data_IF_349962170006
#
_entry.id   IF_349962170006
#
_cell.length_a   1.000
_cell.length_b   1.000
_cell.length_c   1.000
_cell.angle_alpha   90.00
_cell.angle_beta   90.00
_cell.angle_gamma   90.00
#
_symmetry.space_group_name_H-M   'P 1'
#
loop_
_entity.id
_entity.type
_entity.pdbx_description
1 polymer ?
#
# COMPACT_ATOMS: atom_id res chain seq x y z
N UNK A 1 -18.27 -15.30 -2.95
CA UNK A 1 -17.52 -14.03 -2.70
C UNK A 1 -17.98 -13.20 -1.48
N UNK A 2 -19.68 -12.19 -2.21
CA UNK A 2 -19.80 -11.66 -1.26
C UNK A 2 -20.31 -11.70 -0.21
N UNK A 3 -20.61 -13.03 0.27
CA UNK A 3 -21.38 -13.46 1.48
C UNK A 3 -20.26 -13.94 2.33
N UNK A 4 -18.54 -14.17 1.61
CA UNK A 4 -17.60 -14.45 2.21
C UNK A 4 -16.95 -13.28 3.03
N UNK A 5 -16.88 -12.13 1.82
CA UNK A 5 -16.52 -10.66 2.69
C UNK A 5 -17.31 -10.07 3.56
N UNK A 6 -18.79 -10.31 3.61
CA UNK A 6 -19.53 -9.92 4.68
C UNK A 6 -19.24 -10.72 5.67
N UNK A 7 -19.04 -11.87 5.73
CA UNK A 7 -18.14 -12.63 6.91
C UNK A 7 -16.96 -12.17 7.31
N UNK A 8 -16.35 -11.80 6.91
CA UNK A 8 -14.77 -11.95 7.13
C UNK A 8 -14.78 -9.98 7.67
N UNK A 9 -15.36 -9.26 7.42
CA UNK A 9 -15.85 -7.45 7.72
C UNK A 9 -16.57 -7.81 9.37
N UNK A 10 -17.54 -8.93 9.31
CA UNK A 10 -18.09 -9.31 10.62
C UNK A 10 -16.99 -9.65 11.59
N UNK A 11 -16.06 -10.79 11.10
CA UNK A 11 -15.03 -11.16 11.59
C UNK A 11 -13.72 -10.04 12.32
N UNK A 12 -13.52 -9.19 11.39
CA UNK A 12 -12.29 -7.84 11.82
C UNK A 12 -13.04 -6.95 12.41
N UNK A 13 -14.49 -7.01 12.46
CA UNK A 13 -14.96 -6.02 13.58
C UNK A 13 -15.10 -6.63 14.63
N UNK A 14 -15.25 -7.93 15.19
CA UNK A 14 -15.62 -8.46 16.48
C UNK A 14 -14.32 -8.68 16.91
N UNK A 15 -13.19 -8.86 16.14
CA UNK A 15 -11.95 -9.25 16.60
C UNK A 15 -11.38 -8.17 17.25
N UNK A 16 -11.38 -7.03 16.67
CA UNK A 16 -10.95 -5.55 17.32
C UNK A 16 -11.48 -5.19 18.36
N UNK A 17 -12.99 -6.00 18.35
CA UNK A 17 -13.51 -5.44 19.67
C UNK A 17 -13.10 -6.49 20.72
N UNK A 18 -12.90 -7.46 20.67
CA UNK A 18 -12.07 -8.63 21.71
C UNK A 18 -10.32 -8.33 22.06
N UNK A 19 -10.21 -7.03 21.73
CA UNK A 19 -8.32 -6.84 22.19
C UNK A 19 -7.54 -7.59 21.10
N UNK A 20 -8.04 -7.99 20.11
CA UNK A 20 -6.59 -8.17 19.15
C UNK A 20 -6.11 -6.98 18.37
N UNK A 21 -4.76 -7.07 18.42
CA UNK A 21 -4.31 -5.58 17.37
C UNK A 21 -4.65 -5.73 16.16
N UNK A 22 -5.59 -4.28 15.84
CA UNK A 22 -5.89 -3.87 14.62
C UNK A 22 -5.48 -4.22 13.74
N UNK A 23 -3.92 -4.21 13.36
CA UNK A 23 -3.12 -4.20 12.17
C UNK A 23 -3.17 -5.91 11.90
N UNK A 24 -3.12 -6.37 13.15
CA UNK A 24 -2.48 -8.02 13.59
C UNK A 24 -4.17 -8.69 12.41
N UNK A 25 -5.19 -8.85 12.70
CA UNK A 25 -6.59 -8.91 12.48
C UNK A 25 -6.55 -8.61 10.54
N UNK A 26 -6.28 -7.51 10.46
CA UNK A 26 -5.95 -7.03 9.20
C UNK A 26 -5.35 -7.37 8.06
N UNK A 27 -3.96 -7.85 8.76
CA UNK A 27 -3.20 -8.65 8.04
C UNK A 27 -3.35 -10.12 7.90
N UNK A 28 -3.99 -10.89 9.44
CA UNK A 28 -3.83 -11.85 8.60
C UNK A 28 -5.21 -11.92 7.85
N UNK A 29 -6.60 -11.32 7.71
CA UNK A 29 -7.70 -11.36 6.53
C UNK A 29 -6.47 -11.01 5.16
N UNK A 30 -5.73 -10.40 5.15
CA UNK A 30 -4.69 -10.11 3.62
C UNK A 30 -4.29 -11.23 3.43
N UNK A 31 -3.60 -11.81 4.39
CA UNK A 31 -2.76 -13.27 4.16
C UNK A 31 -3.82 -14.68 3.71
N UNK A 32 -4.71 -14.56 3.90
CA UNK A 32 -5.76 -15.69 3.70
C UNK A 32 -6.65 -15.20 2.66
N UNK A 33 -6.84 -14.67 1.64
CA UNK A 33 -7.60 -13.77 0.92
C UNK A 33 -6.39 -13.26 -0.63
N UNK A 34 -5.44 -13.17 -0.43
CA UNK A 34 -4.35 -12.39 -1.35
C UNK A 34 -3.82 -14.04 -1.79
N UNK A 35 -3.20 -13.89 -2.75
CA UNK A 35 -2.29 -14.98 -3.56
C UNK A 35 -1.03 -14.55 -2.23
N UNK A 36 -0.71 -16.25 -2.25
CA UNK A 36 0.85 -16.55 -1.78
C UNK A 36 1.75 -16.33 -2.72
N UNK A 37 1.91 -15.37 -3.46
CA UNK A 37 2.68 -15.01 -3.71
C UNK A 37 3.15 -13.47 -3.17
N UNK A 38 2.54 -12.63 -2.82
CA UNK A 38 2.30 -11.74 -2.24
C UNK A 38 2.53 -12.21 -0.98
N UNK A 39 3.86 -11.80 -0.03
CA UNK A 39 3.99 -11.20 1.23
C UNK A 39 3.30 -10.25 2.11
N UNK A 40 3.47 -10.82 3.59
CA UNK A 40 2.68 -9.67 4.03
C UNK A 40 3.07 -9.80 5.38
N UNK A 41 3.50 -7.92 5.74
CA UNK A 41 4.49 -8.33 7.30
C UNK A 41 4.51 -6.94 7.49
N UNK A 42 4.93 -6.81 9.04
CA UNK A 42 4.93 -5.16 9.30
C UNK A 42 6.37 -5.04 9.65
N UNK A 43 6.53 -4.31 9.33
CA UNK A 43 8.24 -3.48 9.27
C UNK A 43 8.10 -1.99 8.79
N UNK A 44 9.67 -1.77 8.21
CA UNK A 44 10.53 -0.94 7.74
C UNK A 44 10.92 -1.04 6.44
N UNK A 45 10.48 -0.19 5.32
CA UNK A 45 11.74 -0.15 4.30
C UNK A 45 12.68 0.56 4.23
N UNK A 46 13.67 -0.21 3.50
CA UNK A 46 14.60 0.35 3.35
C UNK A 46 15.57 0.35 1.91
N UNK A 47 16.33 1.60 1.79
CA UNK A 47 16.69 1.70 0.56
C UNK A 47 18.56 0.96 0.19
N UNK A 48 18.50 0.94 -0.54
CA UNK A 48 20.62 0.86 -1.04
C UNK A 48 21.48 2.07 -0.42
N UNK A 49 21.12 3.20 -0.35
CA UNK A 49 21.53 4.28 0.09
C UNK A 49 21.37 4.30 1.67
N UNK A 50 20.56 3.56 2.10
CA UNK A 50 20.31 3.28 3.89
C UNK A 50 19.42 4.03 4.16
N UNK A 51 18.47 4.89 3.11
CA UNK A 51 17.38 4.90 4.40
C UNK A 51 16.33 4.83 4.33
N UNK A 52 15.64 4.43 5.24
CA UNK A 52 14.86 3.63 6.33
C UNK A 52 13.61 4.77 6.37
N UNK A 53 11.97 4.04 5.93
CA UNK A 53 11.11 4.69 6.41
C UNK A 53 10.70 4.64 7.66
N UNK A 54 9.76 5.17 8.20
CA UNK A 54 8.89 4.83 9.72
C UNK A 54 8.32 3.34 9.72
N UNK A 55 7.89 2.55 10.79
CA UNK A 55 7.76 1.68 10.47
C UNK A 55 5.78 1.84 9.88
N UNK A 56 5.77 0.63 9.28
CA UNK A 56 4.38 0.34 8.31
C UNK A 56 3.35 -0.72 8.97
N UNK A 57 2.28 -0.68 9.00
CA UNK A 57 1.31 -1.61 9.19
C UNK A 57 1.50 -2.93 8.83
N UNK A 58 1.51 -2.43 7.32
CA UNK A 58 1.30 -3.32 6.00
C UNK A 58 2.46 -3.35 5.10
N UNK A 59 3.38 -4.33 5.09
CA UNK A 59 4.06 -4.13 3.66
C UNK A 59 3.28 -5.55 2.89
N UNK A 60 3.60 -5.20 1.88
CA UNK A 60 2.86 -6.49 0.36
C UNK A 60 4.28 -6.42 -0.44
N UNK A 61 4.59 -7.28 -0.40
CA UNK A 61 5.73 -7.53 -0.95
C UNK A 61 6.39 -8.58 -2.23
N UNK A 62 7.37 -9.31 -3.00
CA UNK A 62 7.22 -10.50 -3.70
C UNK A 62 7.73 -11.48 -2.62
N UNK A 63 6.94 -12.40 -2.35
CA UNK A 63 7.18 -13.60 -1.48
C UNK A 63 8.77 -14.49 -2.05
N UNK A 64 8.28 -14.13 -3.60
CA UNK A 64 9.31 -15.41 -3.68
C UNK A 64 10.63 -14.99 -3.66
N UNK A 65 11.12 -14.02 -4.17
CA UNK A 65 12.24 -13.12 -4.22
C UNK A 65 12.89 -12.35 -3.04
N UNK A 66 11.74 -12.18 -2.42
CA UNK A 66 12.45 -10.99 -1.09
C UNK A 66 13.26 -11.72 -0.47
N UNK A 67 14.54 -11.22 -0.31
CA UNK A 67 15.26 -11.64 1.23
C UNK A 67 14.63 -10.69 2.22
N UNK A 68 14.50 -11.17 3.87
CA UNK A 68 14.22 -10.82 4.51
C UNK A 68 15.86 -10.03 5.68
N UNK A 69 15.76 -8.97 5.32
CA UNK A 69 17.23 -8.25 5.90
C UNK A 69 17.50 -8.81 7.38
N UNK A 70 16.53 -8.25 8.41
CA UNK A 70 16.04 -8.32 9.52
C UNK A 70 14.87 -8.61 9.82
N UNK A 71 14.59 -9.87 10.88
CA UNK A 71 13.24 -10.03 11.67
C UNK A 71 13.43 -10.08 13.21
N UNK A 72 12.83 -9.49 13.99
CA UNK A 72 12.30 -9.42 15.42
C UNK A 72 11.17 -9.36 15.47
N UNK A 73 10.65 -10.46 16.63
CA UNK A 73 9.26 -10.17 17.23
C UNK A 73 8.19 -9.80 16.58
N UNK A 74 8.23 -10.49 15.17
CA UNK A 74 7.20 -9.78 14.28
C UNK A 74 7.16 -8.50 13.61
N UNK A 75 8.47 -7.73 13.69
CA UNK A 75 9.13 -6.60 12.14
C UNK A 75 9.95 -7.25 11.37
N UNK A 76 9.70 -6.73 10.69
CA UNK A 76 10.85 -7.03 9.11
C UNK A 76 11.22 -5.60 8.57
N UNK A 77 12.50 -6.05 7.77
CA UNK A 77 13.23 -4.91 7.35
C UNK A 77 12.96 -5.48 6.12
N UNK A 78 12.50 -5.38 5.05
CA UNK A 78 12.59 -5.01 3.68
C UNK A 78 12.89 -4.10 2.85
N UNK A 79 13.70 -4.65 1.66
CA UNK A 79 14.75 -4.07 0.70
C UNK A 79 13.21 -3.48 -0.14
N UNK A 80 13.67 -1.77 -0.24
CA UNK A 80 12.43 -1.54 -1.20
C UNK A 80 12.13 -2.21 -2.62
N UNK A 81 13.24 -2.52 -3.11
CA UNK A 81 12.88 -2.89 -4.90
C UNK A 81 11.67 -4.33 -4.36
N UNK A 82 11.77 -4.75 -3.34
CA UNK A 82 11.29 -5.87 -3.31
C UNK A 82 9.44 -5.75 -2.96
N UNK A 83 9.23 -4.50 -2.21
CA UNK A 83 7.59 -4.08 -2.12
C UNK A 83 7.12 -3.40 -3.37
N UNK A 84 5.70 -4.05 -3.22
CA UNK A 84 4.40 -3.75 -4.29
C UNK A 84 3.58 -2.41 -3.81
N UNK A 85 3.60 -2.85 -2.43
CA UNK A 85 2.55 -1.89 -1.58
C UNK A 85 2.57 -1.81 -0.27
N UNK A 86 1.92 -0.55 0.32
CA UNK A 86 1.95 -0.51 2.00
C UNK A 86 -0.02 -0.09 2.39
N UNK A 87 0.05 -0.52 3.23
CA UNK A 87 -1.37 -0.15 4.11
C UNK A 87 -0.82 -0.07 5.46
N UNK A 88 -1.64 1.52 5.81
CA UNK A 88 -1.95 2.00 7.04
C UNK A 88 -3.06 1.40 7.63
N UNK A 89 -2.76 1.11 8.85
CA UNK A 89 -4.03 1.03 9.57
C UNK A 89 -4.42 1.97 10.84
N UNK A 90 -5.23 2.20 10.71
CA UNK A 90 -5.67 3.08 11.90
C UNK A 90 -6.90 2.32 12.29
N UNK A 91 -7.36 2.61 13.86
CA UNK A 91 -8.52 1.85 14.59
C UNK A 91 -9.60 3.96 13.65
N UNK A 92 -8.99 4.72 14.01
CA UNK A 92 -9.87 5.83 13.74
C UNK A 92 -9.24 6.91 12.85
N UNK A 93 -9.52 7.78 11.96
CA UNK A 93 -9.34 8.25 10.88
C UNK A 93 -9.84 9.65 11.26
N UNK A 94 -9.22 10.53 12.04
CA UNK A 94 -9.51 11.62 11.20
C UNK A 94 -8.33 12.82 10.90
N UNK A 95 -8.56 14.49 11.09
CA UNK A 95 -7.59 14.82 10.31
C UNK A 95 -6.15 15.10 10.67
N UNK A 96 -5.81 14.84 12.22
CA UNK A 96 -4.75 14.71 12.97
C UNK A 96 -3.87 13.39 12.34
N UNK A 97 -5.12 12.36 12.55
CA UNK A 97 -4.08 11.08 12.54
C UNK A 97 -4.22 10.88 10.66
N UNK A 98 -4.82 11.53 9.68
CA UNK A 98 -4.66 11.74 8.14
C UNK A 98 -3.16 12.27 7.92
N UNK A 99 -3.10 13.48 8.75
CA UNK A 99 -1.30 14.03 8.52
C UNK A 99 -0.78 13.89 8.76
N UNK A 100 -0.54 12.79 10.18
CA UNK A 100 0.78 11.78 10.30
C UNK A 100 0.42 10.67 9.32
N UNK A 101 -0.54 10.07 8.87
CA UNK A 101 -0.15 8.75 7.24
C UNK A 101 0.39 9.34 6.37
N UNK A 102 0.01 10.95 5.75
CA UNK A 102 0.72 11.79 4.89
C UNK A 102 2.50 11.93 5.09
N UNK A 103 2.77 12.35 6.36
CA UNK A 103 3.64 12.03 6.80
C UNK A 103 4.61 10.94 6.74
N UNK A 104 4.42 9.90 6.93
CA UNK A 104 4.67 8.40 7.14
C UNK A 104 4.58 7.58 5.34
N UNK A 105 4.06 8.44 4.83
CA UNK A 105 3.68 8.19 3.30
C UNK A 105 4.98 8.40 2.95
N UNK A 106 4.95 10.08 3.01
CA UNK A 106 6.83 10.94 2.22
C UNK A 106 7.56 10.09 2.36
N UNK A 107 8.02 8.82 3.64
CA UNK A 107 9.21 8.38 3.86
C UNK A 107 9.07 7.45 3.34
N UNK A 108 8.36 6.37 2.81
CA UNK A 108 8.31 5.36 2.04
C UNK A 108 8.53 5.89 0.67
N UNK A 109 7.77 7.17 0.11
CA UNK A 109 7.71 7.67 -1.23
C UNK A 109 9.50 8.19 -1.49
N UNK A 110 10.17 8.52 -0.65
CA UNK A 110 11.63 8.93 -0.43
C UNK A 110 12.45 8.17 -0.61
N UNK A 111 12.12 6.92 -0.41
CA UNK A 111 12.61 5.79 -0.47
C UNK A 111 13.24 5.25 -2.21
N UNK A 112 14.45 5.16 -2.71
CA UNK A 112 14.86 5.13 -3.72
C UNK A 112 15.08 3.51 -4.22
N UNK A 113 14.21 3.03 -5.24
CA UNK A 113 14.20 1.81 -6.47
C UNK A 113 15.44 0.95 -7.23
N UNK A 114 16.41 1.16 -6.52
CA UNK A 114 17.41 1.49 -7.57
C UNK A 114 18.54 -0.03 -7.79
N UNK A 115 18.67 -0.96 -7.00
CA UNK A 115 18.89 -2.23 -6.71
C UNK A 115 18.63 -3.56 -7.94
N UNK A 116 18.15 -3.02 -8.93
CA UNK A 116 17.65 -4.03 -9.91
C UNK A 116 19.02 -4.66 -10.72
N UNK A 117 18.66 -5.70 -11.03
CA UNK A 117 19.65 -6.88 -11.93
C UNK A 117 19.32 -5.90 -13.72
N UNK A 118 20.27 -5.82 -14.71
CA UNK A 118 19.82 -4.89 -15.68
C UNK A 118 18.89 -5.70 -16.31
N UNK A 119 18.13 -5.62 -16.99
CA UNK A 119 17.07 -6.41 -17.86
C UNK A 119 17.50 -6.34 -19.38
N UNK A 120 17.66 -7.48 -19.64
CA UNK A 120 18.41 -7.81 -21.27
C UNK A 120 17.25 -7.05 -21.88
N UNK A 121 17.67 -6.50 -23.07
CA UNK A 121 16.90 -5.85 -23.91
C UNK A 121 15.27 -6.32 -24.14
N UNK A 122 15.05 -7.77 -24.65
CA UNK A 122 13.78 -7.95 -24.00
C UNK A 122 13.19 -8.45 -23.06
N UNK A 123 13.25 -7.65 -21.90
CA UNK A 123 12.49 -8.17 -20.65
C UNK A 123 12.14 -7.05 -19.97
N UNK A 124 11.82 -5.93 -20.62
CA UNK A 124 11.48 -4.53 -19.79
C UNK A 124 9.69 -4.73 -19.95
N UNK A 125 9.80 -5.15 -19.24
CA UNK A 125 7.73 -5.40 -19.43
C UNK A 125 7.40 -3.77 -18.71
N UNK A 126 6.60 -2.93 -19.40
CA UNK A 126 6.38 -2.10 -18.88
C UNK A 126 4.50 -1.73 -18.45
N UNK A 127 4.20 -1.48 -16.53
CA UNK A 127 3.05 -1.35 -16.36
C UNK A 127 2.42 -0.18 -16.44
N UNK A 128 1.33 -0.17 -16.76
CA UNK A 128 0.45 1.40 -16.67
C UNK A 128 0.36 1.23 -15.83
N UNK A 129 0.18 2.42 -14.73
CA UNK A 129 -0.06 2.37 -13.09
C UNK A 129 -0.28 4.16 -13.23
N UNK A 130 -1.06 4.89 -12.40
CA UNK A 130 -1.04 6.20 -12.36
C UNK A 130 -1.11 6.76 -13.68
N UNK A 131 -2.14 6.30 -14.49
CA UNK A 131 -2.37 6.83 -16.36
C UNK A 131 -0.56 7.08 -16.71
N UNK A 132 0.48 6.21 -16.53
CA UNK A 132 1.46 6.22 -17.37
C UNK A 132 2.29 4.96 -17.15
N UNK A 133 3.00 4.68 -18.23
CA UNK A 133 4.14 3.58 -18.28
C UNK A 133 5.07 3.57 -17.04
N UNK A 134 5.58 2.39 -16.65
CA UNK A 134 6.57 2.20 -15.25
C UNK A 134 7.16 1.20 -15.85
N UNK A 135 8.81 1.51 -15.65
CA UNK A 135 9.46 -0.16 -15.81
C UNK A 135 10.08 -0.52 -14.52
N UNK A 136 9.77 0.11 -13.48
CA UNK A 136 9.88 -0.72 -11.94
C UNK A 136 8.40 0.38 -11.67
N UNK A 137 7.48 -1.10 -10.67
CA UNK A 137 6.43 -1.08 -10.24
C UNK A 137 6.94 0.26 -9.07
N UNK A 138 6.37 1.35 -9.35
CA UNK A 138 5.85 2.26 -7.82
C UNK A 138 5.16 1.64 -6.63
N UNK A 139 5.63 1.85 -5.67
CA UNK A 139 4.75 1.50 -4.31
C UNK A 139 3.43 1.67 -4.07
N UNK A 140 2.40 1.20 -4.55
CA UNK A 140 1.17 1.54 -4.05
C UNK A 140 0.94 1.97 -2.56
N UNK A 141 0.10 3.10 -2.02
CA UNK A 141 0.36 3.60 -0.65
C UNK A 141 -1.35 3.31 -0.18
N UNK A 142 -2.54 2.65 0.68
CA UNK A 142 -3.59 2.96 1.12
C UNK A 142 -3.44 2.72 2.18
N UNK A 143 -4.93 3.07 2.51
CA UNK A 143 -4.97 3.34 4.38
C UNK A 143 -6.51 2.15 4.48
N UNK A 144 -6.41 2.00 5.54
CA UNK A 144 -7.42 0.88 6.07
C UNK A 144 -7.89 1.64 7.41
N UNK A 145 -8.95 1.97 7.52
CA UNK A 145 -9.17 2.38 9.27
C UNK A 145 -11.17 1.43 9.53
N UNK A 146 -11.30 1.47 10.50
CA UNK A 146 -11.98 0.82 11.28
C UNK A 146 -13.03 1.59 11.36
N UNK A 147 -12.85 2.96 11.56
CA UNK A 147 -13.72 4.27 11.99
C UNK A 147 -13.05 5.58 11.33
N UNK A 148 -13.98 6.60 10.87
CA UNK A 148 -13.57 7.86 10.72
C UNK A 148 -14.16 9.11 10.91
N UNK A 149 -13.94 9.98 11.26
CA UNK A 149 -14.72 11.75 10.65
C UNK A 149 -15.70 10.87 9.74
N UNK A 150 -16.49 11.95 8.98
CA UNK A 150 -17.92 12.05 7.78
C UNK A 150 -16.60 11.88 6.46
N UNK A 151 -16.50 10.69 5.77
CA UNK A 151 -16.03 10.55 4.82
C UNK A 151 -16.07 11.55 3.53
N UNK A 152 -17.15 12.66 3.19
CA UNK A 152 -16.92 14.70 2.73
C UNK A 152 -15.72 14.75 3.29
N UNK A 153 -16.15 14.81 4.71
CA UNK A 153 -14.80 15.91 5.27
C UNK A 153 -13.37 15.29 5.34
N UNK A 154 -13.38 14.01 5.35
CA UNK A 154 -12.20 13.21 4.90
C UNK A 154 -11.61 13.30 3.50
N UNK A 155 -12.36 13.41 2.38
CA UNK A 155 -12.23 13.58 1.15
C UNK A 155 -11.85 15.12 0.54
N UNK A 156 -12.37 16.09 1.28
CA UNK A 156 -11.72 17.34 1.86
C UNK A 156 -10.37 17.47 2.32
N UNK A 157 -10.15 17.13 3.46
CA UNK A 157 -8.78 16.69 3.55
C UNK A 157 -7.49 16.03 2.94
N UNK A 158 -8.30 15.38 2.05
CA UNK A 158 -7.31 14.90 1.51
C UNK A 158 -7.09 15.66 -0.05
N UNK A 159 -7.77 16.17 -0.76
CA UNK A 159 -7.88 16.80 -1.80
C UNK A 159 -7.33 18.17 -1.24
N UNK A 160 -6.85 18.95 -0.50
CA UNK A 160 -6.36 20.12 0.72
C UNK A 160 -5.00 19.61 0.47
N UNK A 161 -4.47 18.61 0.59
CA UNK A 161 -3.33 18.27 1.34
C UNK A 161 -2.84 17.78 0.02
N UNK A 162 -2.94 17.06 -1.00
CA UNK A 162 -2.25 16.68 -2.05
C UNK A 162 -2.71 18.47 -3.26
N UNK A 163 -3.33 19.37 -2.93
CA UNK A 163 -3.44 20.49 -3.81
C UNK A 163 -2.15 21.15 -3.02
N UNK A 164 -2.21 21.45 -1.91
CA UNK A 164 -1.27 22.49 -1.19
C UNK A 164 0.50 22.24 -1.22
N UNK A 165 0.58 20.78 -1.19
CA UNK A 165 1.96 20.09 -1.37
C UNK A 165 2.54 19.81 -3.10
N UNK A 166 1.31 20.47 -3.98
CA UNK A 166 1.15 19.91 -5.44
C UNK A 166 1.49 18.29 -5.67
N UNK A 167 1.41 17.61 -5.04
CA UNK A 167 1.52 16.52 -5.01
C UNK A 167 1.38 15.25 -6.41
N UNK A 168 2.26 14.78 -7.64
CA UNK A 168 1.62 13.97 -8.67
C UNK A 168 1.18 13.11 -7.88
N UNK A 169 0.13 12.45 -8.88
CA UNK A 169 -0.46 11.30 -8.86
C UNK A 169 -0.10 10.18 -7.96
N UNK A 170 1.31 9.57 -8.31
CA UNK A 170 2.35 8.61 -7.51
C UNK A 170 2.51 8.66 -6.38
N UNK A 171 2.25 9.87 -5.89
CA UNK A 171 2.91 10.51 -4.86
C UNK A 171 1.84 10.66 -3.71
N UNK A 172 0.37 10.50 -3.44
CA UNK A 172 -0.60 10.47 -3.09
C UNK A 172 -0.83 9.40 -2.53
N UNK A 173 -2.28 9.39 -1.85
CA UNK A 173 -2.80 8.47 -0.69
C UNK A 173 -3.47 7.73 -2.11
N UNK A 174 -3.27 6.54 -2.37
CA UNK A 174 -4.16 6.06 -3.56
C UNK A 174 -5.87 5.39 -3.76
N UNK A 175 -5.68 4.70 -2.12
CA UNK A 175 -7.26 4.58 -2.14
C UNK A 175 -7.64 4.57 -0.42
N UNK A 176 -8.51 5.02 -0.10
CA UNK A 176 -8.87 4.66 1.48
C UNK A 176 -10.53 3.59 1.63
N UNK A 177 -9.98 3.08 3.04
CA UNK A 177 -11.23 1.86 3.40
C UNK A 177 -11.90 2.56 4.55
N UNK A 178 -12.79 2.70 4.92
CA UNK A 178 -13.82 3.82 5.97
C UNK A 178 -13.90 2.01 6.13
N UNK A 179 -14.07 1.04 7.20
CA UNK A 179 -15.20 -0.06 7.35
C UNK A 179 -16.29 0.01 7.83
N UNK A 180 -17.28 -0.25 6.87
CA UNK A 180 -18.83 -0.28 7.30
C UNK A 180 -19.35 1.33 6.79
N UNK A 181 -18.38 1.78 6.04
CA UNK A 181 -18.85 3.46 5.71
C UNK A 181 -18.84 3.20 4.14
N UNK A 182 -17.51 3.06 3.67
CA UNK A 182 -17.40 3.40 1.88
C UNK A 182 -16.12 3.17 1.86
N UNK A 183 -15.60 3.53 0.34
CA UNK A 183 -14.45 3.84 0.16
C UNK A 183 -14.27 5.01 -0.21
N UNK A 184 -12.72 5.77 -0.39
CA UNK A 184 -12.69 6.97 -0.77
C UNK A 184 -11.64 6.60 -2.09
N UNK A 185 -11.18 6.69 -3.39
CA UNK A 185 -10.73 6.02 -4.23
C UNK A 185 -10.83 7.08 -5.32
N UNK A 186 -10.58 6.92 -6.82
CA UNK A 186 -10.53 7.80 -7.84
C UNK A 186 -11.56 7.36 -9.12
N UNK A 187 -11.58 8.11 -9.67
CA UNK A 187 -12.75 8.08 -10.50
C UNK A 187 -12.01 9.07 -11.74
N UNK A 188 -12.35 8.72 -13.06
CA UNK A 188 -11.73 8.93 -14.22
C UNK A 188 -13.04 9.91 -15.12
N UNK A 189 -12.71 10.61 -16.04
CA UNK A 189 -13.16 11.89 -16.73
C UNK A 189 -14.93 10.64 -17.17
N UNK A 190 -14.39 9.54 -17.80
CA UNK A 190 -15.27 8.80 -18.28
C UNK A 190 -16.17 7.60 -17.30
N UNK A 191 -16.35 8.01 -15.83
CA UNK A 191 -17.15 8.18 -14.13
C UNK A 191 -16.63 6.38 -14.16
N UNK A 192 -15.60 5.28 -14.68
CA UNK A 192 -14.88 4.82 -14.00
C UNK A 192 -14.42 4.64 -12.84
N UNK A 193 -14.86 3.94 -11.57
CA UNK A 193 -13.69 3.86 -10.29
C UNK A 193 -12.65 2.85 -10.26
N UNK A 194 -11.26 3.35 -9.86
CA UNK A 194 -9.85 2.81 -9.72
C UNK A 194 -9.32 2.91 -8.48
N UNK A 195 -8.20 1.97 -8.17
CA UNK A 195 -7.69 1.99 -6.57
C UNK A 195 -6.45 2.87 -6.93
N UNK A 196 -5.94 3.89 -8.02
CA UNK A 196 -4.74 4.53 -8.34
C UNK A 196 -5.74 5.60 -9.03
N UNK A 197 -4.87 6.64 -8.72
CA UNK A 197 -5.38 8.33 -9.60
C UNK A 197 -4.27 8.04 -10.80
N UNK A 198 -5.27 8.72 -11.53
CA UNK A 198 -4.41 8.97 -12.87
C UNK A 198 -4.77 10.83 -13.06
N UNK A 199 -3.93 11.37 -14.18
CA UNK A 199 -4.15 12.73 -14.44
C UNK A 199 -6.02 12.74 -14.65
N UNK A 200 -6.30 14.07 -14.39
CA UNK A 200 -7.63 14.19 -14.12
C UNK A 200 -8.67 13.38 -13.44
N UNK A 201 -8.48 12.48 -12.79
CA UNK A 201 -9.18 11.90 -11.70
C UNK A 201 -9.51 12.67 -10.47
N UNK A 202 -10.60 12.57 -10.18
CA UNK A 202 -11.16 12.98 -8.72
C UNK A 202 -11.16 12.02 -7.81
N UNK A 203 -11.25 12.69 -6.51
CA UNK A 203 -11.70 11.82 -5.31
C UNK A 203 -13.21 11.29 -5.65
N UNK A 204 -13.71 10.15 -5.71
CA UNK A 204 -14.81 9.83 -5.35
C UNK A 204 -15.07 9.31 -4.11
N UNK A 205 -16.37 9.44 -3.26
CA UNK A 205 -16.55 8.56 -2.37
C UNK A 205 -17.80 7.26 -2.68
N UNK A 206 -17.39 6.19 -2.60
CA UNK A 206 -18.29 5.20 -2.84
C UNK A 206 -19.05 4.80 -1.38
N UNK A 207 -19.93 5.45 -1.08
CA UNK A 207 -20.72 4.77 0.41
C UNK A 207 -21.43 3.73 0.02
N UNK A 208 -20.80 2.73 1.23
CA UNK A 208 -21.21 1.84 1.01
C UNK A 208 -21.00 0.55 2.98
N UNK A 209 -22.45 0.81 3.17
CA UNK A 209 -22.08 -0.29 4.49
C UNK A 209 -21.52 -1.31 5.15
N UNK A 210 -21.82 -2.29 3.98
CA UNK A 210 -21.51 -3.74 3.72
C UNK A 210 -20.41 -4.23 2.97
N UNK A 211 -20.22 -3.62 1.98
CA UNK A 211 -19.33 -4.05 1.04
C UNK A 211 -17.67 -2.92 0.96
N UNK A 212 -17.86 -1.92 1.79
CA UNK A 212 -16.76 -1.21 1.92
C UNK A 212 -15.36 -2.00 1.55
N UNK A 213 -14.98 -3.34 2.69
CA UNK A 213 -14.27 -4.24 2.00
C UNK A 213 -14.06 -4.85 0.98
N UNK A 214 -15.00 -5.12 -0.04
CA UNK A 214 -14.97 -6.46 -0.70
C UNK A 214 -14.29 -5.46 -1.93
N UNK A 215 -15.08 -4.19 -2.06
CA UNK A 215 -14.91 -3.03 -3.24
C UNK A 215 -13.23 -3.19 -3.03
N UNK A 216 -12.74 -2.14 -1.48
CA UNK A 216 -11.47 -2.17 -1.59
C UNK A 216 -10.35 -3.14 -1.84
N UNK A 217 -10.75 -4.42 -1.08
CA UNK A 217 -10.29 -5.39 -1.60
C UNK A 217 -9.81 -5.86 -3.44
N UNK A 218 -11.51 -6.03 -3.98
CA UNK A 218 -11.64 -5.63 -5.41
C UNK A 218 -10.80 -4.67 -5.99
N UNK A 219 -10.42 -3.74 -5.86
CA UNK A 219 -9.19 -2.57 -6.58
C UNK A 219 -8.43 -2.49 -6.09
N UNK A 220 -7.89 -2.83 -4.74
CA UNK A 220 -6.48 -3.39 -4.90
C UNK A 220 -5.68 -4.75 -5.41
N UNK A 221 -6.90 -5.74 -5.06
CA UNK A 221 -6.33 -6.85 -5.84
C UNK A 221 -6.43 -7.05 -7.43
N UNK A 222 -6.84 -5.95 -7.90
CA UNK A 222 -6.97 -5.73 -9.98
C UNK A 222 -5.47 -5.62 -10.45
N UNK A 223 -4.55 -4.91 -9.20
CA UNK A 223 -3.27 -4.38 -9.17
C UNK A 223 -2.46 -5.22 -8.73
N UNK A 224 -2.58 -5.59 -7.55
CA UNK A 224 -1.34 -6.77 -6.95
C UNK A 224 -1.62 -8.54 -7.49
N UNK A 225 -2.28 -8.31 -8.39
CA UNK A 225 -2.35 -9.24 -9.27
C UNK A 225 -1.39 -9.62 -10.44
N UNK A 226 -1.66 -8.78 -10.54
CA UNK A 226 -0.52 -8.05 -12.11
C UNK A 226 0.92 -7.99 -10.97
N UNK A 227 1.32 -7.56 -10.47
CA UNK A 227 2.72 -7.07 -10.01
C UNK A 227 3.73 -7.83 -10.47
N UNK A 228 4.54 -7.20 -10.53
CA UNK A 228 6.11 -7.69 -11.31
C UNK A 228 7.09 -7.05 -10.99
N UNK A 229 7.99 -7.66 -10.57
CA UNK A 229 9.67 -6.75 -10.07
C UNK A 229 10.71 -7.12 -10.86
N UNK A 230 11.65 -6.56 -11.38
CA UNK A 230 12.47 -6.79 -11.64
C UNK A 230 13.61 -7.61 -10.76
N UNK A 231 15.00 -8.65 -11.33
CA UNK A 231 15.28 -9.32 -10.60
C UNK A 231 16.16 -8.25 -9.12
N UNK A 232 15.74 -8.20 -8.14
CA UNK A 232 16.32 -7.32 -7.18
C UNK A 232 18.16 -8.41 -7.11
N UNK A 233 18.99 -6.74 -7.56
CA UNK A 233 20.42 -6.84 -6.83
C UNK A 233 21.12 -7.04 -5.50
N UNK A 234 20.41 -8.25 -4.65
CA UNK A 234 20.97 -7.85 -3.20
C UNK A 234 22.29 -7.54 -3.26
N UNK A 235 23.67 -7.53 -4.03
CA UNK A 235 24.81 -6.84 -3.79
C UNK A 235 24.75 -5.29 -3.63
N UNK A 236 24.07 -4.91 -3.83
CA UNK A 236 23.86 -3.46 -3.84
C UNK A 236 23.53 -2.90 -2.49
N UNK A 237 22.42 -3.76 -1.75
CA UNK A 237 22.70 -3.49 0.24
C UNK A 237 23.90 -3.88 1.16
N UNK A 238 24.56 -4.28 0.06
CA UNK A 238 25.98 -4.72 1.04
C UNK A 238 27.13 -3.36 2.00
N UNK A 239 26.65 -2.20 1.17
CA UNK A 239 27.43 -1.05 1.02
C UNK A 239 29.02 -1.13 0.74
N UNK A 240 29.67 -0.08 0.87
CA UNK A 240 31.18 -0.52 0.78
C UNK A 240 31.73 -1.21 1.64
N UNK A 241 31.25 -2.58 1.55
CA UNK A 241 32.37 -3.47 2.36
C UNK A 241 33.49 -3.44 2.08
N UNK A 242 34.57 -3.00 2.40
CA UNK A 242 36.26 -3.51 2.09
C UNK A 242 35.98 -4.47 2.46
N UNK A 243 36.19 -5.70 1.73
CA UNK A 243 36.44 -7.18 1.74
C UNK A 243 38.11 -7.04 1.58
N UNK A 244 38.94 -6.66 2.68
CA UNK A 244 40.22 -7.34 2.88
C UNK A 244 40.60 -8.31 2.59
N UNK A 245 40.66 -8.60 1.61
CA UNK A 245 41.32 -9.91 0.99
C UNK A 245 42.91 -10.50 1.33
#
# INVERSE_FOLDING_TARGET
MRLDFEYAQAVIKHRGLKGGSNEEIFRTFLIEYLPKSLGISTGELVDANGNVSRQLDVIIYDSAKTPILYSNANTQVIPVECAYAVIEVKAKLDKRELYKTFENMKTVRGLEKTAFSEPSEYSILKDNLYGKEWDIWPINYYIFTYNSIKLKTLANYINEKHQTEMLPEYSRVDTICVLNKGIICNKNAEGKIDALPEPGSELYICETEKQSLLVFYTLISHYLNQARLPNFRFTDYLGKIQIKC
#
